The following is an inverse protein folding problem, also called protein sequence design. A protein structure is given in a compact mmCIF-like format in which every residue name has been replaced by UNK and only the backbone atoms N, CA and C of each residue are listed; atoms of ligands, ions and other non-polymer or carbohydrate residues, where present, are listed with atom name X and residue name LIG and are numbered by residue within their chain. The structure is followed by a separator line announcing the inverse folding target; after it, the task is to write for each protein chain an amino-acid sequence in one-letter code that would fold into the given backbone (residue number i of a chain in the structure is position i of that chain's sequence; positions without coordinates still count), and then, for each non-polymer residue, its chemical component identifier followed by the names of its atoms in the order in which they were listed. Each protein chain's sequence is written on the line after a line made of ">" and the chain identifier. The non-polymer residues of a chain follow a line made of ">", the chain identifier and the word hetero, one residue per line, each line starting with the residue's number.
data_IF_667040909879
#
_entry.id   IF_667040909879
#
_cell.length_a   1.000
_cell.length_b   1.000
_cell.length_c   1.000
_cell.angle_alpha   90.00
_cell.angle_beta   90.00
_cell.angle_gamma   90.00
#
_symmetry.space_group_name_H-M   'P 1'
#
loop_
_entity.id
_entity.type
_entity.pdbx_description
1 polymer ?
#
# COMPACT_ATOMS: atom_id res chain seq x y z
N UNK A 1 4.36 0.46 3.90
CA UNK A 1 4.58 -0.31 4.56
C UNK A 1 5.21 -1.54 4.86
N UNK A 2 6.40 -1.94 5.94
CA UNK A 2 6.36 -3.27 5.87
C UNK A 2 5.83 -4.25 7.31
N UNK A 3 5.33 -5.07 6.96
CA UNK A 3 4.65 -5.96 7.85
C UNK A 3 5.14 -7.52 8.34
N UNK A 4 4.57 -7.74 9.59
CA UNK A 4 5.93 -9.06 9.70
C UNK A 4 4.45 -9.97 9.55
N UNK A 5 4.68 -11.33 9.27
CA UNK A 5 3.64 -12.43 9.13
C UNK A 5 3.53 -13.37 10.65
N UNK A 6 2.30 -13.68 11.04
CA UNK A 6 1.89 -14.04 12.35
C UNK A 6 1.03 -15.36 11.78
N UNK A 7 1.14 -16.33 12.15
CA UNK A 7 0.28 -17.74 11.95
C UNK A 7 -0.81 -18.01 13.14
N UNK A 8 -2.10 -18.27 12.97
CA UNK A 8 -3.09 -18.61 13.53
C UNK A 8 -4.16 -19.54 13.48
N UNK A 9 -3.49 -20.85 14.50
CA UNK A 9 -4.53 -21.81 14.29
C UNK A 9 -6.03 -21.22 14.29
N UNK A 10 -6.70 -21.67 13.18
CA UNK A 10 -8.24 -21.66 13.28
C UNK A 10 -8.95 -22.92 13.64
N UNK A 11 -10.46 -22.38 14.16
CA UNK A 11 -11.17 -23.39 14.96
C UNK A 11 -10.98 -24.88 14.14
N UNK A 12 -11.21 -24.78 12.60
CA UNK A 12 -11.29 -26.09 11.37
C UNK A 12 -10.17 -26.67 11.44
N UNK A 13 -8.84 -26.17 11.93
CA UNK A 13 -7.66 -26.63 11.95
C UNK A 13 -6.81 -26.31 11.01
N UNK A 14 -7.49 -25.14 9.94
CA UNK A 14 -6.31 -24.35 8.88
C UNK A 14 -5.40 -23.23 9.72
N UNK A 15 -4.71 -22.92 9.16
CA UNK A 15 -3.76 -21.58 9.44
C UNK A 15 -4.41 -20.22 8.46
N UNK A 16 -4.67 -19.49 9.83
CA UNK A 16 -4.20 -17.96 8.80
C UNK A 16 -3.12 -17.17 8.91
N UNK A 17 -3.00 -17.16 7.93
CA UNK A 17 -0.99 -15.96 8.16
C UNK A 17 -1.73 -14.37 7.90
N UNK A 18 -1.75 -14.28 8.85
CA UNK A 18 -1.66 -12.48 9.83
C UNK A 18 -0.55 -11.44 8.87
N UNK A 19 -0.74 -10.52 8.34
CA UNK A 19 0.11 -8.86 7.99
C UNK A 19 -0.47 -8.37 9.77
N UNK A 20 0.33 -8.49 9.84
CA UNK A 20 0.93 -7.52 11.35
C UNK A 20 1.77 -6.29 11.14
N UNK A 21 1.21 -5.15 11.87
CA UNK A 21 2.25 -3.89 11.47
C UNK A 21 2.67 -3.53 12.86
N UNK A 22 4.05 -2.40 12.62
CA UNK A 22 4.75 -2.37 13.25
C UNK A 22 4.35 -1.97 14.70
N UNK A 23 2.57 -1.86 15.01
CA UNK A 23 1.91 -1.55 16.14
C UNK A 23 1.33 -2.88 16.79
N UNK A 24 2.07 -4.20 16.49
CA UNK A 24 1.22 -5.55 16.36
C UNK A 24 -0.50 -5.55 16.08
N UNK A 25 -1.07 -4.56 15.34
CA UNK A 25 -2.15 -5.08 15.01
C UNK A 25 -2.20 -5.88 13.47
N UNK A 26 -3.21 -6.84 13.28
CA UNK A 26 -3.67 -8.01 12.61
C UNK A 26 -4.21 -6.64 11.87
N UNK A 27 -3.44 -6.34 10.31
CA UNK A 27 -4.47 -5.78 9.35
C UNK A 27 -5.04 -6.28 8.05
N UNK A 28 -4.61 -7.45 7.79
CA UNK A 28 -4.77 -8.04 6.47
C UNK A 28 -4.48 -9.46 6.52
N UNK A 29 -4.96 -10.95 6.14
CA UNK A 29 -4.38 -11.98 5.88
C UNK A 29 -4.31 -12.88 4.49
N UNK A 30 -3.04 -13.36 4.41
CA UNK A 30 -2.91 -13.79 3.07
C UNK A 30 -4.14 -15.07 2.80
N UNK A 31 -4.07 -14.87 1.29
CA UNK A 31 -4.96 -15.96 0.50
C UNK A 31 -4.75 -17.73 0.88
N UNK A 32 -5.13 -18.80 1.09
CA UNK A 32 -5.17 -19.85 1.75
C UNK A 32 -4.23 -20.61 1.16
N UNK A 33 -4.23 -20.66 -0.12
CA UNK A 33 -3.45 -21.02 -1.18
C UNK A 33 -1.60 -20.88 -0.69
N UNK A 34 -1.46 -19.69 -0.03
CA UNK A 34 0.20 -19.66 0.41
C UNK A 34 0.57 -19.97 1.66
N UNK A 35 -0.63 -20.65 2.47
CA UNK A 35 -0.22 -20.79 3.74
C UNK A 35 0.69 -22.47 3.70
N UNK A 36 0.72 -23.23 3.42
CA UNK A 36 1.94 -23.99 3.30
C UNK A 36 3.33 -23.80 3.04
N UNK A 37 3.51 -22.96 2.04
CA UNK A 37 4.53 -22.62 1.95
C UNK A 37 4.84 -21.48 2.69
N UNK A 38 4.05 -20.67 3.61
CA UNK A 38 4.74 -19.92 4.63
C UNK A 38 5.47 -20.45 5.60
N UNK A 39 4.16 -21.39 6.36
CA UNK A 39 4.36 -21.77 7.70
C UNK A 39 5.53 -23.29 7.30
N UNK A 40 5.98 -23.44 6.32
CA UNK A 40 7.55 -24.33 5.88
C UNK A 40 8.44 -23.88 5.91
N UNK A 41 8.92 -22.58 5.34
CA UNK A 41 9.26 -21.43 5.59
C UNK A 41 9.93 -21.07 7.23
N UNK A 42 8.75 -20.35 7.60
CA UNK A 42 8.89 -20.15 9.08
C UNK A 42 9.51 -21.46 10.33
N UNK A 43 8.86 -22.87 9.83
CA UNK A 43 9.47 -24.17 10.33
C UNK A 43 10.95 -23.82 10.03
N UNK A 44 11.87 -23.71 8.98
CA UNK A 44 12.66 -23.48 8.60
C UNK A 44 13.54 -22.32 9.37
N UNK A 45 12.84 -21.29 10.20
CA UNK A 45 13.68 -20.62 10.87
C UNK A 45 13.68 -18.91 9.96
N UNK A 46 13.35 -18.94 8.72
CA UNK A 46 13.23 -18.12 7.84
C UNK A 46 12.79 -16.78 8.04
N UNK A 47 13.19 -15.88 7.84
CA UNK A 47 13.12 -14.16 8.24
C UNK A 47 11.65 -14.46 7.14
N UNK A 48 10.74 -13.66 7.55
CA UNK A 48 9.09 -13.07 6.49
C UNK A 48 9.08 -11.96 6.50
N UNK A 49 8.93 -10.92 5.66
CA UNK A 49 8.28 -9.55 5.46
C UNK A 49 7.54 -9.58 4.65
N UNK A 50 6.79 -8.71 4.49
CA UNK A 50 5.20 -8.37 3.15
C UNK A 50 5.55 -7.06 3.20
N UNK A 51 5.65 -6.21 2.06
CA UNK A 51 5.48 -5.49 1.63
C UNK A 51 3.81 -5.27 0.72
N UNK A 52 3.39 -4.39 0.76
CA UNK A 52 1.81 -3.88 0.41
C UNK A 52 2.10 -3.24 -1.01
N UNK A 53 1.69 -3.84 -1.93
CA UNK A 53 2.36 -3.12 -3.42
C UNK A 53 1.21 -2.07 -3.67
N UNK A 54 -0.50 -3.37 -3.53
CA UNK A 54 -1.29 -1.93 -3.66
C UNK A 54 -2.46 -2.20 -2.72
N UNK A 55 -3.92 -1.46 -2.59
CA UNK A 55 -4.72 -2.18 -2.08
C UNK A 55 -6.01 -1.61 -2.88
N UNK A 56 -6.95 -2.74 -3.35
CA UNK A 56 -8.32 -1.92 -4.03
C UNK A 56 -9.64 -2.13 -3.08
N UNK A 57 -10.33 -1.67 -3.40
CA UNK A 57 -11.85 -1.70 -2.87
C UNK A 57 -12.57 -2.61 -3.58
N UNK A 58 -13.30 -3.45 -3.42
CA UNK A 58 -14.28 -4.69 -4.19
C UNK A 58 -15.74 -4.17 -3.69
N UNK A 59 -16.46 -3.78 -4.73
CA UNK A 59 -17.67 -3.55 -4.46
C UNK A 59 -19.01 -5.22 -4.47
N UNK A 60 -18.38 -6.14 -4.52
CA UNK A 60 -19.22 -7.33 -4.09
C UNK A 60 -18.52 -8.51 -4.19
N UNK A 61 -18.06 -9.11 -2.87
CA UNK A 61 -18.83 -8.55 -1.93
C UNK A 61 -17.29 -7.32 -1.25
N UNK A 62 -18.50 -6.18 -0.60
CA UNK A 62 -17.90 -5.03 -0.24
C UNK A 62 -16.55 -5.13 0.50
N UNK A 63 -14.90 -4.92 0.24
CA UNK A 63 -14.11 -5.34 1.73
C UNK A 63 -13.23 -5.12 0.47
N UNK A 64 -12.02 -4.90 1.74
CA UNK A 64 -10.56 -4.38 0.86
C UNK A 64 -9.77 -6.08 0.29
N UNK A 65 -9.35 -5.70 -0.71
CA UNK A 65 -8.20 -6.82 -0.86
C UNK A 65 -6.80 -5.81 -1.31
N UNK A 66 -6.02 -6.91 -2.11
CA UNK A 66 -4.70 -6.26 -2.10
C UNK A 66 -3.71 -7.27 -2.89
N UNK A 67 -2.44 -6.76 -3.01
CA UNK A 67 -1.13 -7.70 -3.53
C UNK A 67 0.00 -7.29 -2.64
N UNK A 68 0.71 -8.46 -2.47
CA UNK A 68 1.81 -8.27 -1.29
C UNK A 68 3.19 -8.46 -1.92
N UNK A 69 4.09 -8.03 -1.93
CA UNK A 69 5.50 -8.82 -2.38
C UNK A 69 5.86 -9.40 -1.08
N UNK A 70 6.12 -10.86 -0.90
CA UNK A 70 6.83 -11.47 0.24
C UNK A 70 8.35 -11.85 -0.33
N UNK A 71 8.86 -10.93 1.15
CA UNK A 71 10.10 -11.06 1.57
C UNK A 71 11.06 -12.65 2.34
N UNK A 72 11.34 -13.32 1.38
CA UNK A 72 12.14 -14.77 2.31
C UNK A 72 13.64 -14.65 2.30
N UNK A 73 14.04 -14.73 3.71
CA UNK A 73 15.44 -14.62 3.84
C UNK A 73 16.11 -15.53 4.66
N UNK A 74 16.87 -15.86 4.35
CA UNK A 74 17.93 -16.81 5.77
C UNK A 74 17.98 -15.32 6.96
N UNK A 75 17.98 -15.97 8.41
CA UNK A 75 18.34 -14.85 9.18
C UNK A 75 19.28 -13.85 8.94
N UNK A 76 20.62 -15.29 8.83
CA UNK A 76 22.03 -14.45 8.58
C UNK A 76 22.03 -13.57 7.94
N UNK A 77 21.29 -13.00 6.87
CA UNK A 77 21.30 -12.57 5.78
C UNK A 77 20.33 -11.14 6.44
N UNK A 78 19.58 -10.77 7.48
CA UNK A 78 18.23 -9.97 7.73
C UNK A 78 18.92 -8.90 8.16
N UNK A 79 20.25 -8.47 7.88
CA UNK A 79 20.18 -6.87 7.64
C UNK A 79 20.39 -6.35 6.42
N UNK A 80 20.91 -7.59 5.48
CA UNK A 80 20.61 -7.07 3.89
C UNK A 80 19.54 -6.67 3.21
N UNK A 81 18.29 -8.02 3.63
CA UNK A 81 17.45 -7.89 3.44
C UNK A 81 16.28 -7.12 3.96
N UNK A 82 16.57 -6.53 5.28
CA UNK A 82 15.84 -5.34 6.24
C UNK A 82 16.32 -3.77 5.42
N UNK A 83 17.48 -3.35 4.83
CA UNK A 83 17.85 -2.68 4.05
C UNK A 83 17.51 -3.12 2.60
N UNK A 84 17.26 -3.66 2.24
CA UNK A 84 16.77 -3.89 0.88
C UNK A 84 15.23 -3.41 0.64
N UNK A 85 14.57 -3.67 1.90
CA UNK A 85 12.87 -4.48 2.16
C UNK A 85 13.22 -3.03 1.99
N UNK A 86 13.50 -1.64 2.99
CA UNK A 86 13.39 -0.26 3.30
C UNK A 86 13.40 0.77 2.13
N UNK A 87 14.76 0.30 1.60
CA UNK A 87 14.50 0.93 0.48
C UNK A 87 14.17 0.49 -1.19
N UNK A 88 12.99 -0.97 -0.96
CA UNK A 88 12.56 -1.06 -1.72
C UNK A 88 10.60 -0.71 -1.66
N UNK A 89 10.51 -0.44 -0.29
CA UNK A 89 9.13 0.22 0.14
C UNK A 89 9.60 1.80 -0.27
N UNK A 90 10.41 2.54 -0.25
CA UNK A 90 10.65 3.71 -0.74
C UNK A 90 10.57 4.25 -2.06
N UNK A 91 11.19 3.21 -2.71
CA UNK A 91 10.26 2.92 -4.21
C UNK A 91 9.05 2.65 -4.72
N UNK A 92 8.48 1.81 -3.81
CA UNK A 92 6.95 1.78 -3.84
C UNK A 92 6.19 2.77 -3.45
N UNK A 93 6.81 3.55 -2.45
CA UNK A 93 6.05 4.62 -2.01
C UNK A 93 5.91 5.99 -3.32
N UNK A 94 6.88 5.90 -4.31
CA UNK A 94 6.57 6.73 -5.17
C UNK A 94 6.02 5.96 -6.66
N UNK A 95 5.47 5.29 -6.35
CA UNK A 95 4.36 4.45 -7.59
C UNK A 95 4.89 4.00 -8.18
N UNK A 96 6.27 3.11 -8.01
CA UNK A 96 6.78 1.92 -8.98
C UNK A 96 6.63 0.95 -8.43
N UNK A 97 6.00 0.24 -9.45
CA UNK A 97 5.93 -1.48 -9.06
C UNK A 97 6.95 -2.04 -9.69
N UNK A 98 8.06 -2.64 -8.95
CA UNK A 98 9.44 -3.60 -9.00
C UNK A 98 9.04 -4.55 -9.07
N UNK A 99 9.72 -5.07 -10.59
CA UNK A 99 9.25 -7.13 -10.59
C UNK A 99 9.92 -7.78 -9.65
N UNK A 100 9.51 -8.27 -8.98
CA UNK A 100 9.91 -9.11 -7.27
C UNK A 100 9.84 -10.69 -7.68
N UNK A 101 9.72 -11.13 -9.03
CA UNK A 101 10.65 -12.67 -8.99
C UNK A 101 12.04 -12.26 -9.51
N UNK A 102 12.45 -12.81 -7.81
CA UNK A 102 13.90 -13.11 -7.42
C UNK A 102 14.26 -14.05 -7.61
N UNK A 103 15.21 -14.21 -8.60
CA UNK A 103 16.42 -15.24 -9.16
C UNK A 103 17.63 -15.04 -7.93
N UNK A 104 18.22 -16.49 -7.72
CA UNK A 104 19.52 -16.47 -6.61
C UNK A 104 20.41 -15.34 -7.39
N UNK A 105 20.28 -15.10 -8.45
CA UNK A 105 21.27 -14.10 -8.66
C UNK A 105 20.78 -12.69 -8.12
N UNK A 106 19.79 -12.11 -8.42
CA UNK A 106 18.73 -11.18 -7.76
C UNK A 106 19.20 -11.18 -5.88
N UNK A 107 19.00 -12.13 -5.14
CA UNK A 107 18.77 -12.44 -3.80
C UNK A 107 21.20 -12.54 -3.80
N UNK A 108 22.07 -13.05 -4.39
CA UNK A 108 23.11 -12.41 -4.36
C UNK A 108 23.45 -11.11 -4.86
N UNK A 109 22.93 -10.51 -5.25
CA UNK A 109 22.82 -8.88 -5.90
C UNK A 109 22.22 -7.76 -4.39
N UNK A 110 21.30 -8.76 -3.55
CA UNK A 110 20.93 -7.70 -2.24
C UNK A 110 22.37 -8.04 -1.39
N UNK A 111 22.57 -9.13 -1.20
CA UNK A 111 23.63 -9.35 -0.27
C UNK A 111 24.70 -8.26 -0.45
N UNK A 112 25.61 -8.85 -1.64
CA UNK A 112 26.82 -8.43 -2.14
C UNK A 112 26.70 -6.28 -2.22
N UNK A 113 25.25 -5.73 -2.54
CA UNK A 113 25.33 -4.54 -2.14
C UNK A 113 24.92 -3.93 -0.57
N UNK A 114 24.90 -5.09 0.17
CA UNK A 114 24.26 -4.55 1.51
C UNK A 114 22.77 -4.05 1.73
N UNK A 115 22.04 -4.53 0.67
CA UNK A 115 20.69 -4.15 0.23
C UNK A 115 20.47 -3.04 -0.50
N UNK A 116 21.24 -2.16 -0.94
CA UNK A 116 21.11 -0.76 -1.70
C UNK A 116 20.57 -1.10 -3.06
N UNK A 117 20.91 -2.42 -3.88
CA UNK A 117 20.44 -2.97 -5.20
C UNK A 117 18.91 -3.07 -5.12
N UNK A 118 18.36 -2.71 -6.04
CA UNK A 118 17.18 -2.34 -6.64
C UNK A 118 16.57 -3.25 -7.90
N UNK A 119 15.87 -3.88 -8.13
CA UNK A 119 14.99 -4.15 -9.53
C UNK A 119 15.35 -2.85 -10.39
N UNK A 120 15.70 -3.16 -11.74
CA UNK A 120 15.54 -2.25 -12.70
C UNK A 120 14.10 -2.31 -13.23
N UNK A 121 13.73 -3.55 -13.51
CA UNK A 121 12.20 -3.93 -14.77
C UNK A 121 11.22 -3.72 -13.53
N UNK A 122 10.27 -3.49 -13.73
CA UNK A 122 8.86 -2.85 -13.52
C UNK A 122 7.88 -3.58 -14.04
N UNK A 123 6.57 -3.73 -13.44
CA UNK A 123 5.54 -4.42 -13.63
C UNK A 123 4.46 -3.12 -14.05
N UNK A 124 3.64 -3.36 -14.92
CA UNK A 124 2.75 -2.60 -15.40
C UNK A 124 1.41 -2.28 -14.07
N UNK A 125 0.62 -1.39 -14.62
CA UNK A 125 -0.64 -1.37 -13.44
C UNK A 125 -1.23 -2.71 -13.35
N UNK A 126 -1.52 -2.69 -12.20
CA UNK A 126 -2.60 -3.92 -11.49
C UNK A 126 -4.02 -4.36 -12.27
N UNK A 127 -3.48 -5.69 -12.34
CA UNK A 127 -5.16 -6.02 -13.13
C UNK A 127 -6.58 -5.50 -11.61
N UNK A 128 -7.13 -4.83 -12.11
CA UNK A 128 -7.92 -4.90 -10.78
C UNK A 128 -9.24 -4.88 -11.43
N UNK A 129 -10.23 -6.17 -10.93
CA UNK A 129 -11.04 -6.74 -11.02
C UNK A 129 -12.75 -5.35 -11.42
N UNK A 130 -13.52 -5.51 -12.18
CA UNK A 130 -14.53 -4.56 -13.13
C UNK A 130 -15.41 -3.67 -12.30
N UNK A 131 -15.56 -4.59 -10.83
CA UNK A 131 -16.36 -3.76 -9.98
C UNK A 131 -15.17 -3.55 -8.70
N UNK A 132 -14.10 -3.50 -8.93
CA UNK A 132 -13.26 -3.14 -7.85
C UNK A 132 -12.57 -1.21 -8.03
N UNK A 133 -12.03 -0.57 -6.83
CA UNK A 133 -11.63 0.55 -7.18
C UNK A 133 -9.96 0.52 -6.90
N UNK A 134 -9.19 1.03 -7.18
CA UNK A 134 -7.92 1.21 -6.61
C UNK A 134 -7.61 2.28 -5.96
N UNK A 135 -7.44 1.69 -4.39
CA UNK A 135 -6.98 2.93 -3.56
C UNK A 135 -5.56 3.45 -3.59
N UNK A 136 -5.93 4.67 -3.76
CA UNK A 136 -4.59 5.53 -3.65
C UNK A 136 -3.88 5.75 -2.46
N UNK A 137 -3.34 4.91 -1.92
CA UNK A 137 -1.77 4.41 -0.93
C UNK A 137 -0.77 5.84 -0.86
N UNK A 138 -0.62 6.74 -2.27
CA UNK A 138 -0.11 7.81 -1.70
C UNK A 138 -0.60 9.15 -3.00
N UNK A 139 -0.64 10.03 -2.24
CA UNK A 139 -1.36 11.43 -3.05
C UNK A 139 -0.16 11.70 -3.51
N UNK A 140 0.14 11.73 -5.12
CA UNK A 140 1.32 12.95 -5.89
C UNK A 140 1.74 13.89 -4.61
N UNK A 141 2.95 14.76 -4.95
CA UNK A 141 3.17 16.10 -4.37
C UNK A 141 2.33 17.26 -4.56
N UNK A 142 1.34 16.79 -6.03
CA UNK A 142 0.61 18.16 -6.02
C UNK A 142 -1.30 18.31 -5.25
N UNK A 143 -1.36 16.79 -4.93
CA UNK A 143 -2.26 16.42 -4.73
C UNK A 143 -2.68 17.10 -2.73
N UNK A 144 -1.21 16.86 -2.00
CA UNK A 144 -0.41 16.79 -1.02
C UNK A 144 -0.74 18.22 -0.66
N UNK A 145 -0.20 18.96 -1.70
CA UNK A 145 -0.31 20.55 -1.67
C UNK A 145 -1.66 21.08 -2.00
N UNK A 146 -2.69 20.54 -2.91
CA UNK A 146 -4.13 21.32 -2.90
C UNK A 146 -4.67 21.11 -1.25
N UNK A 147 -4.30 20.00 -0.81
CA UNK A 147 -4.89 19.13 -0.13
C UNK A 147 -4.19 19.80 1.69
N UNK A 148 -3.05 20.39 1.60
CA UNK A 148 -2.80 21.36 2.65
C UNK A 148 -3.03 22.60 2.59
N UNK A 149 -3.38 23.15 0.80
CA UNK A 149 -4.07 24.39 0.65
C UNK A 149 -5.59 24.64 0.87
N UNK A 150 -6.26 23.07 0.98
CA UNK A 150 -8.25 23.40 1.54
C UNK A 150 -7.64 23.28 2.95
N UNK A 151 -6.97 22.97 3.42
CA UNK A 151 -6.42 22.83 5.12
C UNK A 151 -6.41 23.98 5.80
N UNK A 152 -5.41 24.22 5.12
CA UNK A 152 -5.18 26.02 5.51
C UNK A 152 -6.56 27.18 5.14
N UNK A 153 -6.91 27.20 4.09
CA UNK A 153 -7.99 27.87 3.67
C UNK A 153 -9.22 27.77 3.97
N UNK A 154 -9.51 27.47 5.04
CA UNK A 154 -11.12 27.05 5.02
C UNK A 154 -11.90 28.10 5.08
N UNK A 155 -11.04 29.41 5.60
CA UNK A 155 -11.56 30.55 5.63
C UNK A 155 -12.02 31.43 4.15
N UNK A 156 -11.16 31.31 3.16
CA UNK A 156 -11.55 31.63 1.60
C UNK A 156 -12.39 30.51 1.15
N UNK A 157 -12.50 29.01 1.09
CA UNK A 157 -13.52 29.05 0.60
C UNK A 157 -14.81 29.18 0.85
N UNK A 158 -14.75 29.50 2.26
CA UNK A 158 -16.48 29.72 2.90
C UNK A 158 -16.42 31.65 2.50
N UNK A 159 -15.60 31.92 2.22
CA UNK A 159 -15.50 33.77 1.70
C UNK A 159 -16.22 33.45 0.38
N UNK A 160 -15.48 32.47 -0.53
CA UNK A 160 -16.02 32.48 -2.01
C UNK A 160 -17.37 31.79 -2.29
N UNK A 161 -17.86 30.97 -1.68
CA UNK A 161 -18.98 30.74 -1.65
C UNK A 161 -19.91 31.74 -0.96
N UNK A 162 -19.93 32.12 -0.03
CA UNK A 162 -20.60 33.65 0.67
C UNK A 162 -20.86 34.50 -0.58
N UNK A 163 -19.35 35.04 -1.28
CA UNK A 163 -19.57 36.14 -2.38
C UNK A 163 -20.27 35.59 -3.64
N UNK A 164 -20.38 34.35 -3.96
CA UNK A 164 -21.38 33.87 -5.14
C UNK A 164 -22.43 33.52 -4.76
N UNK A 165 -23.47 33.21 -3.55
CA UNK A 165 -23.95 33.47 -3.23
C UNK A 165 -25.10 35.15 -3.07
N UNK A 166 -24.03 36.17 -2.49
CA UNK A 166 -24.52 37.83 -2.62
C UNK A 166 -24.97 38.09 -4.12
N UNK A 167 -24.07 37.35 -4.98
CA UNK A 167 -24.03 37.99 -6.52
C UNK A 167 -25.61 36.96 -6.70
N UNK A 168 -25.73 36.04 -6.45
CA UNK A 168 -26.98 35.32 -6.86
C UNK A 168 -27.81 35.56 -6.53
N UNK A 169 -27.96 36.17 -5.58
CA UNK A 169 -29.46 37.16 -4.73
C UNK A 169 -29.70 37.98 -5.44
N UNK A 170 -28.42 38.89 -5.16
CA UNK A 170 -28.61 40.30 -6.42
C UNK A 170 -29.26 40.51 -7.79
N UNK A 171 -28.35 39.03 -8.05
CA UNK A 171 -28.80 39.18 -9.68
C UNK A 171 -30.57 38.82 -9.54
N UNK A 172 -30.90 37.66 -9.06
CA UNK A 172 -32.52 37.78 -8.64
C UNK A 172 -32.87 38.74 -8.33
N UNK A 173 -33.02 39.49 -7.17
CA UNK A 173 -33.46 40.92 -6.86
C UNK A 173 -33.54 41.96 -8.02
N UNK A 174 -32.37 42.16 -9.09
CA UNK A 174 -32.29 42.97 -10.04
C UNK A 174 -33.28 42.52 -10.93
N UNK A 175 -33.55 41.25 -11.54
CA UNK A 175 -34.90 40.85 -12.45
C UNK A 175 -35.91 41.02 -11.69
N UNK A 176 -36.25 40.76 -10.40
CA UNK A 176 -37.53 40.44 -9.97
C UNK A 176 -37.74 42.08 -9.86
N UNK A 177 -36.89 43.15 -10.53
CA UNK A 177 -37.39 44.65 -10.36
C UNK A 177 -37.59 45.28 -11.44
N UNK A 178 -37.30 44.94 -12.67
CA UNK A 178 -37.62 45.17 -13.89
C UNK A 178 -39.45 44.35 -14.15
#
# INVERSE_FOLDING_TARGET
>A
DIYTLESELQEDRSYRIWLVNRFGAKVAFLAANEEHRILSLQARGWTLRALLSFVALGQEPIGYWGEVVLLCNDPHYDQEFNAFALNLRELMAEGVRPAVDFTEQAARQIIDSKGTWLPSDRVGSPRIEKDSTLVKTHRSASEKLIEAGRQKNKGCYTATIIIWVVVAVALIAGVAKL
#
